data_IF_513263822591
#
_entry.id   IF_513263822591
#
_cell.length_a   1.000
_cell.length_b   1.000
_cell.length_c   1.000
_cell.angle_alpha   90.00
_cell.angle_beta   90.00
_cell.angle_gamma   90.00
#
_symmetry.space_group_name_H-M   'P 1'
#
loop_
_entity.id
_entity.type
_entity.pdbx_description
1 polymer ?
#
# COMPACT_ATOMS: atom_id res chain seq x y z
N UNK A 1 35.40 1.96 10.55
CA UNK A 1 35.10 1.25 10.25
C UNK A 1 35.09 -0.52 11.21
N UNK A 2 34.04 -0.44 11.47
CA UNK A 2 33.86 -1.83 12.16
C UNK A 2 32.36 -1.60 12.52
N UNK A 3 31.53 -2.92 11.97
CA UNK A 3 30.15 -3.34 12.03
C UNK A 3 29.10 -3.04 13.05
N UNK A 4 28.37 -2.65 12.51
CA UNK A 4 26.76 -2.89 12.82
C UNK A 4 26.56 -3.83 13.70
N UNK A 5 26.18 -4.07 14.96
CA UNK A 5 25.35 -5.56 15.33
C UNK A 5 24.43 -5.62 14.91
N UNK A 6 23.75 -5.47 13.46
CA UNK A 6 22.59 -5.83 13.34
C UNK A 6 22.53 -6.63 11.76
N UNK A 7 23.86 -7.32 11.49
CA UNK A 7 24.14 -7.22 9.87
C UNK A 7 24.80 -8.60 10.02
N UNK A 8 24.01 -9.69 9.46
CA UNK A 8 24.36 -11.30 9.47
C UNK A 8 23.83 -11.37 7.73
N UNK A 9 24.92 -11.47 7.07
CA UNK A 9 24.94 -10.88 5.55
C UNK A 9 24.20 -12.17 5.02
N UNK A 10 23.12 -12.39 3.85
CA UNK A 10 22.74 -13.43 2.70
C UNK A 10 23.09 -12.91 1.46
N UNK A 11 23.21 -13.74 0.33
CA UNK A 11 23.87 -13.28 -0.32
C UNK A 11 22.45 -13.00 -1.27
N UNK A 12 23.18 -11.85 -2.92
CA UNK A 12 22.11 -12.12 -4.33
C UNK A 12 22.19 -13.06 -4.64
N UNK A 13 20.72 -13.68 -4.65
CA UNK A 13 20.64 -14.33 -6.00
C UNK A 13 19.81 -13.65 -7.05
N UNK A 14 19.80 -13.84 -8.64
CA UNK A 14 18.67 -13.60 -9.32
C UNK A 14 18.43 -14.77 -9.48
N UNK A 15 16.97 -14.91 -9.79
CA UNK A 15 16.03 -16.11 -10.97
C UNK A 15 16.02 -17.32 -10.05
N UNK A 16 14.29 -17.77 -10.20
CA UNK A 16 14.42 -19.39 -10.61
C UNK A 16 13.58 -19.92 -9.40
N UNK A 17 12.27 -19.85 -9.63
CA UNK A 17 11.24 -21.23 -8.87
C UNK A 17 11.42 -22.33 -8.52
N UNK A 18 12.85 -22.47 -7.72
CA UNK A 18 13.27 -23.86 -6.78
C UNK A 18 13.20 -23.94 -5.79
N UNK A 19 12.57 -22.85 -4.82
CA UNK A 19 13.63 -23.11 -3.35
C UNK A 19 12.49 -23.42 -2.17
N UNK A 20 11.67 -23.69 -2.40
CA UNK A 20 10.58 -23.89 -1.39
C UNK A 20 10.57 -24.97 -0.74
N UNK A 21 11.63 -26.40 -1.48
CA UNK A 21 11.65 -27.24 -0.23
C UNK A 21 13.17 -27.47 0.04
N UNK A 22 14.22 -26.16 0.00
CA UNK A 22 15.40 -26.16 0.71
C UNK A 22 15.49 -25.95 1.78
N UNK A 23 14.27 -24.52 2.09
CA UNK A 23 14.18 -23.62 3.63
C UNK A 23 13.38 -24.61 4.36
N UNK A 24 12.97 -26.21 4.19
CA UNK A 24 11.97 -27.26 4.60
C UNK A 24 13.13 -27.81 5.83
N UNK A 25 14.17 -27.61 5.29
CA UNK A 25 15.46 -28.46 6.43
C UNK A 25 16.21 -27.77 7.27
N UNK A 26 16.38 -26.47 7.04
CA UNK A 26 17.22 -25.69 7.87
C UNK A 26 16.26 -24.91 9.10
N UNK A 27 15.28 -25.59 9.62
CA UNK A 27 14.23 -24.93 10.56
C UNK A 27 14.10 -25.66 11.63
N UNK A 28 14.54 -27.04 11.52
CA UNK A 28 14.47 -28.39 12.08
C UNK A 28 15.94 -28.46 13.39
N UNK A 29 16.63 -27.07 13.44
CA UNK A 29 17.87 -27.44 14.30
C UNK A 29 17.82 -25.63 14.89
N UNK A 30 16.82 -24.73 14.56
CA UNK A 30 17.38 -23.51 15.20
C UNK A 30 15.82 -23.88 16.02
N UNK A 31 16.21 -24.79 16.88
CA UNK A 31 15.45 -24.50 18.71
C UNK A 31 15.68 -22.95 18.94
N UNK A 32 15.17 -22.15 18.64
CA UNK A 32 15.61 -20.63 19.65
C UNK A 32 15.05 -21.20 20.73
N UNK A 33 15.49 -21.68 21.59
CA UNK A 33 15.93 -21.40 22.96
C UNK A 33 16.14 -19.82 22.95
N UNK A 34 15.15 -18.88 23.00
CA UNK A 34 16.01 -17.82 23.88
C UNK A 34 16.79 -18.04 24.81
N UNK A 35 17.93 -17.57 25.51
CA UNK A 35 18.65 -17.93 26.76
C UNK A 35 17.30 -16.85 27.66
N UNK A 36 16.51 -17.67 28.19
CA UNK A 36 15.75 -16.53 29.08
C UNK A 36 17.35 -16.02 30.00
N UNK A 37 17.55 -14.97 29.81
CA UNK A 37 18.17 -14.27 30.84
C UNK A 37 16.67 -13.52 31.54
N UNK A 38 16.25 -14.05 32.24
CA UNK A 38 15.51 -13.79 33.69
C UNK A 38 16.84 -13.08 34.34
N UNK A 39 17.48 -11.83 34.00
CA UNK A 39 18.47 -11.13 35.13
C UNK A 39 17.24 -10.67 35.54
N UNK A 40 17.16 -11.45 36.98
CA UNK A 40 16.51 -11.09 38.07
C UNK A 40 17.26 -9.63 38.27
N UNK A 41 16.67 -8.15 38.41
CA UNK A 41 17.34 -7.61 38.59
C UNK A 41 17.93 -7.70 40.35
N UNK A 42 19.25 -7.80 40.09
CA UNK A 42 19.60 -7.56 41.73
C UNK A 42 18.83 -6.82 43.06
N UNK A 43 18.52 -7.64 43.91
CA UNK A 43 17.67 -6.39 44.63
C UNK A 43 18.17 -4.72 44.88
N UNK A 44 19.35 -4.65 44.96
CA UNK A 44 20.17 -3.77 44.74
C UNK A 44 19.56 -2.71 43.76
N UNK A 45 19.21 -2.61 42.33
CA UNK A 45 19.01 -1.91 41.42
C UNK A 45 17.87 -1.48 41.48
N UNK A 46 16.83 -2.39 42.35
CA UNK A 46 15.46 -1.89 42.73
C UNK A 46 15.39 -0.75 43.51
N UNK A 47 16.07 -0.51 44.09
CA UNK A 47 16.69 0.18 45.70
C UNK A 47 16.62 1.78 45.10
N UNK A 48 17.93 1.61 43.50
CA UNK A 48 18.34 3.08 43.62
C UNK A 48 17.55 4.43 43.02
N UNK A 49 17.32 5.57 43.66
CA UNK A 49 16.56 6.60 43.33
C UNK A 49 16.51 6.61 41.63
N UNK A 50 15.88 7.27 41.04
CA UNK A 50 15.59 7.58 39.07
C UNK A 50 16.41 8.24 38.90
N UNK A 51 16.69 9.30 39.56
CA UNK A 51 17.65 10.18 39.48
C UNK A 51 19.38 9.79 39.63
N UNK A 52 19.55 8.86 40.50
CA UNK A 52 20.97 8.15 40.34
C UNK A 52 21.20 6.93 39.06
N UNK A 53 19.87 6.62 38.52
CA UNK A 53 19.98 6.03 37.72
C UNK A 53 19.92 6.86 35.91
N UNK A 54 19.29 8.34 35.97
CA UNK A 54 19.55 9.16 35.05
C UNK A 54 20.93 9.55 34.80
N UNK A 55 21.78 10.37 36.10
CA UNK A 55 23.18 10.13 36.37
C UNK A 55 23.93 8.81 36.16
N UNK A 56 24.02 7.50 35.71
CA UNK A 56 24.24 6.50 35.29
C UNK A 56 24.39 6.35 33.69
N UNK A 57 23.28 6.65 33.48
CA UNK A 57 22.84 6.45 32.00
C UNK A 57 23.41 7.44 31.29
N UNK A 58 23.56 8.98 31.80
CA UNK A 58 23.68 10.20 31.07
C UNK A 58 25.31 9.93 30.71
N UNK A 59 25.94 9.56 31.73
CA UNK A 59 27.43 9.12 31.83
C UNK A 59 27.76 7.91 30.83
N UNK A 60 26.61 7.16 30.02
CA UNK A 60 27.39 6.24 29.15
C UNK A 60 27.32 6.87 27.69
N UNK A 61 28.36 7.16 26.74
CA UNK A 61 27.96 7.62 25.40
C UNK A 61 28.11 6.26 24.54
N UNK A 62 27.79 5.49 25.15
CA UNK A 62 27.56 4.64 23.64
C UNK A 62 25.49 4.06 24.01
N UNK A 63 25.18 4.88 22.83
CA UNK A 63 23.44 5.04 22.81
C UNK A 63 23.18 4.02 22.88
N UNK A 64 23.74 3.25 21.57
CA UNK A 64 22.91 1.19 21.36
C UNK A 64 22.90 0.79 22.70
N UNK A 65 24.11 0.65 23.99
CA UNK A 65 23.87 0.22 25.14
C UNK A 65 23.01 0.89 25.80
N UNK A 66 22.93 2.17 26.06
CA UNK A 66 21.64 3.00 26.91
C UNK A 66 20.08 2.23 26.12
N UNK A 67 20.23 2.55 25.16
CA UNK A 67 18.99 1.53 24.62
C UNK A 67 18.23 0.26 24.74
N UNK A 68 19.59 -0.72 25.02
CA UNK A 68 19.20 -2.10 25.53
C UNK A 68 18.89 -1.63 26.83
N UNK A 69 19.41 -1.01 27.99
CA UNK A 69 18.79 -0.77 29.52
C UNK A 69 17.15 -0.77 29.47
N UNK A 70 16.49 -0.62 27.97
CA UNK A 70 14.78 -0.58 28.13
C UNK A 70 14.72 -1.96 28.16
N UNK A 71 15.19 -3.15 28.40
CA UNK A 71 14.53 -4.15 28.21
C UNK A 71 14.85 -5.16 29.98
N UNK A 72 15.65 -3.90 30.57
CA UNK A 72 15.87 -4.41 32.15
C UNK A 72 14.61 -4.41 32.61
N UNK A 73 13.39 -3.13 33.12
CA UNK A 73 12.77 -3.09 33.70
C UNK A 73 11.96 -1.81 33.48
N UNK A 74 10.72 -1.80 33.73
CA UNK A 74 9.86 -0.21 33.36
C UNK A 74 10.52 0.71 33.92
N UNK A 75 11.49 0.71 35.12
CA UNK A 75 12.12 1.98 35.81
C UNK A 75 13.40 2.43 34.74
N UNK A 76 14.01 1.70 34.39
CA UNK A 76 15.07 1.33 33.53
C UNK A 76 14.79 2.30 31.85
N UNK A 77 13.34 1.88 31.79
CA UNK A 77 12.62 2.10 30.38
C UNK A 77 12.30 3.66 30.61
N UNK A 78 11.54 4.02 31.58
CA UNK A 78 11.07 5.26 31.90
C UNK A 78 12.59 6.24 31.98
N UNK A 79 13.49 5.85 32.46
CA UNK A 79 14.50 6.70 32.39
C UNK A 79 15.35 7.21 31.28
N UNK A 80 15.80 5.92 30.30
CA UNK A 80 16.03 5.74 28.90
C UNK A 80 15.35 7.04 28.13
N UNK A 81 13.96 6.94 28.12
CA UNK A 81 13.27 7.81 27.39
C UNK A 81 13.37 9.15 27.43
N UNK A 82 13.78 9.50 29.51
CA UNK A 82 14.00 10.83 29.07
C UNK A 82 15.73 11.33 29.12
N UNK A 83 16.69 10.49 28.93
CA UNK A 83 17.81 10.83 28.18
C UNK A 83 17.71 11.09 26.74
N UNK A 84 17.40 9.56 26.25
CA UNK A 84 17.38 10.03 24.56
C UNK A 84 16.20 10.20 23.95
N UNK A 85 16.36 11.89 23.54
CA UNK A 85 15.58 12.36 22.74
C UNK A 85 14.64 11.42 22.13
N UNK A 86 13.16 11.84 22.34
CA UNK A 86 12.34 11.21 21.53
C UNK A 86 12.42 11.42 20.02
N UNK A 87 12.78 10.27 18.95
CA UNK A 87 12.65 10.44 17.35
C UNK A 87 12.04 9.25 16.66
N UNK A 88 10.70 9.75 16.35
CA UNK A 88 10.13 9.25 15.70
C UNK A 88 11.09 8.78 14.44
N UNK A 89 10.30 7.14 14.30
CA UNK A 89 11.02 6.76 13.16
C UNK A 89 9.96 6.64 11.85
N UNK A 90 9.92 7.27 10.93
CA UNK A 90 8.89 7.52 9.87
C UNK A 90 9.27 6.22 9.05
N UNK A 91 8.26 5.79 9.20
CA UNK A 91 7.79 4.13 8.54
C UNK A 91 7.37 4.42 7.08
N UNK A 92 8.16 4.24 5.62
CA UNK A 92 7.27 4.19 4.37
C UNK A 92 6.09 3.18 4.90
N UNK A 93 6.80 1.72 4.98
CA UNK A 93 5.14 0.98 5.67
C UNK A 93 5.54 0.40 6.96
N UNK A 94 4.29 -0.03 7.28
CA UNK A 94 4.26 -1.20 8.23
C UNK A 94 3.88 -2.18 7.64
N UNK A 95 4.31 -3.70 7.12
CA UNK A 95 3.31 -4.00 6.83
C UNK A 95 3.48 -5.84 7.91
N UNK A 96 2.31 -6.04 8.23
CA UNK A 96 1.70 -7.01 9.28
C UNK A 96 1.62 -8.55 8.04
N UNK A 97 2.26 -9.29 8.29
CA UNK A 97 2.13 -10.86 6.77
C UNK A 97 1.77 -11.82 8.25
N UNK A 98 0.74 -12.79 7.64
CA UNK A 98 0.13 -14.11 8.67
C UNK A 98 1.82 -15.22 8.02
N UNK A 99 1.89 -15.57 9.08
CA UNK A 99 2.86 -16.69 8.77
C UNK A 99 2.53 -18.37 9.06
N UNK A 100 2.89 -19.13 8.62
CA UNK A 100 2.45 -20.37 9.38
C UNK A 100 2.33 -20.51 10.56
N UNK A 101 1.95 -21.45 11.20
CA UNK A 101 1.84 -21.92 12.71
C UNK A 101 1.49 -21.13 13.40
N UNK A 102 0.57 -19.56 12.86
CA UNK A 102 -0.47 -18.74 13.69
C UNK A 102 0.89 -18.20 14.43
N UNK A 103 1.69 -17.57 13.38
CA UNK A 103 2.45 -16.18 14.19
C UNK A 103 2.31 -15.25 13.32
N UNK A 104 2.56 -14.12 13.23
CA UNK A 104 2.21 -12.82 12.89
C UNK A 104 3.87 -11.90 12.59
N UNK A 105 4.31 -11.63 11.51
CA UNK A 105 5.33 -10.92 11.15
C UNK A 105 4.51 -9.52 10.95
N UNK A 106 5.73 -8.56 12.22
CA UNK A 106 5.70 -6.85 11.76
C UNK A 106 6.81 -6.75 10.86
N UNK A 107 7.07 -6.30 9.81
CA UNK A 107 7.97 -5.34 9.10
C UNK A 107 7.67 -3.84 8.99
N UNK A 108 8.92 -3.66 9.20
CA UNK A 108 9.32 -2.35 9.46
C UNK A 108 9.66 -2.04 8.20
N UNK A 109 9.75 -0.57 7.17
CA UNK A 109 10.46 -0.70 6.31
C UNK A 109 10.55 1.06 5.63
N UNK A 110 11.50 1.50 5.39
CA UNK A 110 12.11 2.92 5.70
C UNK A 110 12.83 3.26 4.06
N UNK A 111 12.05 3.58 3.21
CA UNK A 111 12.91 3.86 1.78
C UNK A 111 13.71 4.37 2.05
N UNK A 112 13.39 5.92 2.79
CA UNK A 112 14.69 6.90 2.71
C UNK A 112 15.97 6.59 3.18
N UNK A 113 15.39 5.41 4.41
CA UNK A 113 16.72 5.05 4.92
C UNK A 113 17.73 3.61 4.08
N UNK A 114 16.69 3.45 3.15
CA UNK A 114 16.83 1.38 2.62
C UNK A 114 17.14 0.32 3.57
N UNK A 115 15.99 0.90 5.00
CA UNK A 115 16.02 -0.41 6.09
C UNK A 115 14.74 -0.58 5.78
N UNK A 116 14.89 -2.28 6.77
CA UNK A 116 14.23 -2.98 6.72
C UNK A 116 14.55 -3.81 7.80
N UNK A 117 13.31 -4.13 9.22
CA UNK A 117 13.42 -5.02 9.83
C UNK A 117 12.15 -5.23 10.48
N UNK A 118 12.03 -6.97 10.57
CA UNK A 118 10.88 -7.64 11.02
C UNK A 118 11.46 -8.42 11.91
N UNK A 119 9.80 -8.60 12.67
CA UNK A 119 9.49 -8.98 14.14
C UNK A 119 8.37 -9.91 14.26
N UNK A 120 8.94 -11.26 14.46
CA UNK A 120 7.92 -12.51 14.82
C UNK A 120 7.14 -12.25 15.90
N UNK A 121 5.75 -12.02 16.23
CA UNK A 121 5.06 -12.55 17.22
C UNK A 121 4.36 -13.64 17.15
N UNK A 122 3.65 -14.73 17.80
CA UNK A 122 2.80 -15.47 18.15
C UNK A 122 1.83 -15.24 18.43
N UNK A 123 1.02 -15.86 18.22
CA UNK A 123 -0.42 -15.82 18.37
C UNK A 123 -0.35 -15.84 20.46
N UNK A 124 -0.03 -16.53 21.05
CA UNK A 124 0.45 -16.56 22.10
C UNK A 124 0.54 -15.09 22.59
N UNK A 125 1.45 -14.75 22.08
CA UNK A 125 2.03 -13.54 22.73
C UNK A 125 1.09 -12.19 22.22
N UNK A 126 0.01 -12.47 21.44
CA UNK A 126 -1.45 -11.49 20.95
C UNK A 126 -2.20 -11.95 22.09
N UNK A 127 -2.68 -12.79 22.53
CA UNK A 127 -3.40 -13.12 23.56
C UNK A 127 -2.69 -13.11 25.36
N UNK A 128 -2.09 -12.13 24.95
CA UNK A 128 -1.48 -11.87 26.23
C UNK A 128 -0.70 -10.91 26.43
N UNK A 129 -1.19 -9.24 25.57
CA UNK A 129 -0.70 -8.42 25.37
C UNK A 129 0.07 -8.19 25.08
N UNK A 130 0.86 -8.03 24.40
CA UNK A 130 2.57 -8.50 23.97
C UNK A 130 2.36 -6.71 23.62
N UNK A 131 3.06 -6.03 24.85
CA UNK A 131 3.52 -4.90 25.06
C UNK A 131 4.29 -4.12 24.24
N UNK A 132 4.04 -3.84 23.13
CA UNK A 132 4.82 -3.18 21.99
C UNK A 132 4.49 -1.57 21.69
N UNK A 133 3.73 -1.25 22.63
CA UNK A 133 3.13 0.44 23.05
C UNK A 133 4.42 1.13 22.69
N UNK A 134 5.93 0.81 23.18
CA UNK A 134 7.11 1.64 22.89
C UNK A 134 7.09 1.57 21.90
N UNK A 135 7.72 0.39 21.00
CA UNK A 135 7.82 0.62 19.25
C UNK A 135 6.90 1.27 18.29
N UNK A 136 5.79 1.04 19.35
CA UNK A 136 4.88 1.58 18.41
C UNK A 136 4.26 3.19 18.27
N UNK A 137 4.75 3.71 19.62
CA UNK A 137 5.04 5.21 20.52
C UNK A 137 6.07 5.90 19.13
N UNK A 138 7.23 5.33 19.01
CA UNK A 138 8.17 5.70 18.00
C UNK A 138 7.72 5.75 16.50
N UNK A 139 6.78 5.29 16.05
CA UNK A 139 6.11 4.97 14.82
C UNK A 139 5.34 5.87 14.36
N UNK A 140 5.94 6.93 13.29
CA UNK A 140 4.79 7.68 12.41
C UNK A 140 4.81 7.19 11.06
N UNK A 141 3.77 6.40 11.02
CA UNK A 141 3.34 5.37 9.63
C UNK A 141 2.96 6.05 8.84
N UNK A 142 3.15 6.15 7.28
CA UNK A 142 2.67 6.37 5.84
C UNK A 142 1.81 5.28 5.64
N UNK A 143 2.40 4.21 5.72
CA UNK A 143 1.25 3.39 4.67
C UNK A 143 1.53 2.24 5.55
N UNK A 144 0.04 1.49 6.26
CA UNK A 144 -0.19 0.18 6.84
C UNK A 144 -0.64 -0.79 5.68
N UNK A 145 -0.17 -2.10 5.66
CA UNK A 145 -0.13 -3.07 5.04
C UNK A 145 -0.33 -4.34 5.85
N UNK A 146 -1.94 -4.74 6.06
CA UNK A 146 -2.14 -6.36 6.03
C UNK A 146 -2.01 -7.49 5.15
N UNK A 147 -1.64 -8.44 5.07
CA UNK A 147 -1.15 -9.34 4.39
C UNK A 147 -1.20 -10.92 4.97
N UNK A 148 -1.66 -11.68 3.47
CA UNK A 148 -1.60 -12.90 4.01
C UNK A 148 -1.98 -13.56 5.70
N UNK A 149 -3.08 -13.07 6.46
CA UNK A 149 -3.33 -12.94 7.43
C UNK A 149 -4.91 -13.25 7.59
N UNK A 150 -4.99 -14.02 9.06
CA UNK A 150 -6.76 -14.03 9.32
C UNK A 150 -7.14 -12.83 10.16
N UNK A 151 -8.06 -11.96 9.76
CA UNK A 151 -8.49 -10.78 10.38
C UNK A 151 -9.81 -11.40 11.49
N UNK A 152 -8.97 -11.18 12.42
CA UNK A 152 -9.68 -11.80 13.72
C UNK A 152 -10.43 -10.59 14.96
N UNK A 153 -10.90 -10.94 15.82
CA UNK A 153 -11.55 -9.66 16.87
C UNK A 153 -9.97 -9.78 17.82
N UNK A 154 -9.24 -11.09 18.22
CA UNK A 154 -8.04 -10.75 18.97
C UNK A 154 -7.12 -10.11 18.39
N UNK A 155 -6.47 -10.24 16.85
CA UNK A 155 -5.59 -9.45 16.20
C UNK A 155 -6.33 -7.77 15.88
N UNK A 156 -7.57 -7.77 15.47
CA UNK A 156 -7.30 -6.07 15.62
C UNK A 156 -7.37 -5.59 16.65
N UNK A 157 -7.80 -6.10 18.07
CA UNK A 157 -7.70 -5.51 19.54
C UNK A 157 -6.39 -4.98 19.68
N UNK A 158 -5.56 -6.31 19.44
CA UNK A 158 -4.38 -5.84 19.83
C UNK A 158 -3.42 -4.89 18.74
N UNK A 159 -3.85 -4.39 17.71
CA UNK A 159 -3.54 -3.52 17.29
C UNK A 159 -3.80 -2.56 17.18
N UNK A 160 -5.19 -2.18 17.54
CA UNK A 160 -5.99 -0.98 17.86
C UNK A 160 -4.96 -0.52 19.19
N UNK A 161 -5.04 -1.22 20.21
CA UNK A 161 -4.17 -1.02 21.31
C UNK A 161 -2.51 -0.24 20.59
N UNK A 162 -2.00 -0.93 19.86
CA UNK A 162 -0.58 -0.61 19.24
C UNK A 162 -0.81 0.57 18.63
N UNK A 163 -1.36 1.04 17.79
CA UNK A 163 -1.89 1.73 16.91
C UNK A 163 -2.44 3.44 17.50
N UNK A 164 -2.76 3.19 18.65
CA UNK A 164 -3.49 4.22 19.69
C UNK A 164 -2.09 4.70 20.24
N UNK A 165 -1.14 4.21 20.29
CA UNK A 165 0.15 4.78 20.53
C UNK A 165 0.87 5.11 19.08
N UNK A 166 0.75 5.30 18.23
CA UNK A 166 1.49 5.56 17.26
C UNK A 166 1.17 6.93 16.74
N UNK A 167 2.02 7.62 16.20
CA UNK A 167 1.45 8.97 15.33
C UNK A 167 1.01 8.22 13.85
N UNK A 168 -0.28 9.02 13.81
CA UNK A 168 -1.23 8.24 12.56
C UNK A 168 -1.39 10.01 11.83
N UNK A 169 -0.99 10.80 12.37
CA UNK A 169 -1.19 11.96 11.26
C UNK A 169 -0.55 11.91 9.89
N UNK A 170 0.44 11.05 9.65
CA UNK A 170 0.90 10.97 8.30
C UNK A 170 0.34 9.62 7.31
N UNK A 171 -0.49 9.29 8.49
CA UNK A 171 -0.95 7.53 7.07
C UNK A 171 -1.85 8.05 6.07
N UNK A 172 -1.67 8.05 5.23
CA UNK A 172 -2.59 7.77 4.27
C UNK A 172 -3.09 6.97 3.65
N UNK A 173 -2.09 5.93 3.55
CA UNK A 173 -2.92 4.16 3.15
C UNK A 173 -3.27 3.35 4.23
N UNK A 174 -4.03 3.02 3.85
CA UNK A 174 -4.39 1.42 4.56
C UNK A 174 -4.58 0.22 3.13
N UNK A 175 -4.39 -0.83 3.17
CA UNK A 175 -3.94 -2.02 2.11
C UNK A 175 -4.19 -3.63 3.21
N UNK A 176 -5.15 -4.04 2.51
CA UNK A 176 -5.80 -5.32 2.74
C UNK A 176 -5.54 -5.98 1.69
N UNK A 177 -4.56 -7.67 1.81
CA UNK A 177 -4.44 -8.00 0.63
C UNK A 177 -4.15 -9.40 0.92
N UNK A 178 -5.04 -10.05 0.44
CA UNK A 178 -5.36 -11.96 0.56
C UNK A 178 -5.87 -12.36 1.92
N UNK A 179 -6.32 -10.88 2.43
CA UNK A 179 -6.67 -10.98 3.83
C UNK A 179 -7.79 -12.23 4.11
N UNK A 180 -7.73 -12.91 5.14
CA UNK A 180 -9.08 -14.01 5.02
C UNK A 180 -10.11 -13.44 6.47
N UNK A 181 -11.34 -13.37 5.86
CA UNK A 181 -12.37 -12.72 6.76
C UNK A 181 -13.41 -13.56 7.38
N UNK A 182 -12.85 -14.88 7.12
CA UNK A 182 -13.84 -16.20 7.57
C UNK A 182 -14.36 -16.00 9.36
N UNK A 183 -13.15 -15.64 10.00
CA UNK A 183 -13.36 -15.53 11.03
C UNK A 183 -13.56 -14.21 12.01
N UNK A 184 -14.23 -13.08 10.79
CA UNK A 184 -14.13 -11.78 11.52
C UNK A 184 -16.02 -11.53 11.11
N UNK A 185 -16.16 -10.37 12.13
CA UNK A 185 -17.53 -10.20 11.92
C UNK A 185 -17.47 -8.87 11.39
N UNK A 186 -18.64 -8.77 10.92
CA UNK A 186 -18.92 -6.65 10.65
C UNK A 186 -17.91 -5.89 11.51
N UNK A 187 -18.29 -6.12 13.21
CA UNK A 187 -17.47 -5.28 14.34
C UNK A 187 -16.24 -5.28 13.86
N UNK A 188 -15.17 -6.53 13.47
CA UNK A 188 -14.37 -6.42 13.25
C UNK A 188 -13.83 -5.37 12.96
N UNK A 189 -13.34 -5.19 11.16
CA UNK A 189 -13.44 -4.26 10.60
C UNK A 189 -13.77 -2.43 10.58
N UNK A 190 -14.91 -2.71 11.37
CA UNK A 190 -15.13 -1.50 11.60
C UNK A 190 -14.41 -1.13 12.85
N UNK A 191 -13.92 -2.05 14.23
CA UNK A 191 -13.44 -1.60 14.91
C UNK A 191 -11.71 -1.14 14.35
N UNK A 192 -11.19 -1.77 13.33
CA UNK A 192 -10.21 -1.15 12.92
C UNK A 192 -9.95 -0.25 12.42
N UNK A 193 -11.50 0.39 11.54
CA UNK A 193 -11.10 2.06 10.36
C UNK A 193 -11.37 2.82 11.54
N UNK A 194 -12.02 2.71 12.60
CA UNK A 194 -12.53 4.07 13.44
C UNK A 194 -11.00 4.44 14.08
N UNK A 195 -9.83 3.67 13.98
CA UNK A 195 -8.58 4.37 14.33
C UNK A 195 -8.10 5.25 13.33
N UNK A 196 -7.99 4.64 12.34
CA UNK A 196 -7.34 4.98 10.74
C UNK A 196 -8.41 5.98 9.44
N UNK A 197 -9.32 5.80 9.98
CA UNK A 197 -9.88 5.76 8.42
C UNK A 197 -10.02 7.56 7.94
N UNK A 198 -10.27 8.34 9.28
CA UNK A 198 -9.80 9.84 9.04
C UNK A 198 -8.53 10.39 8.75
N UNK A 199 -7.47 9.60 8.21
CA UNK A 199 -6.23 9.47 7.91
C UNK A 199 -5.95 9.43 6.65
N UNK A 200 -7.03 8.63 5.99
CA UNK A 200 -6.20 7.64 4.66
C UNK A 200 -6.88 8.46 3.31
N UNK A 201 -6.18 8.73 2.78
CA UNK A 201 -5.90 8.91 0.93
C UNK A 201 -6.62 7.60 -0.01
N UNK A 202 -6.14 6.12 0.46
CA UNK A 202 -6.29 5.58 -0.13
C UNK A 202 -6.46 3.95 0.69
N UNK A 203 -7.56 3.66 0.37
CA UNK A 203 -8.46 2.02 1.12
C UNK A 203 -8.46 1.41 -0.13
N UNK A 204 -7.61 0.21 -0.01
CA UNK A 204 -7.68 -0.93 -0.77
C UNK A 204 -8.02 -2.16 0.13
N UNK A 205 -8.56 -2.94 -0.32
CA UNK A 205 -9.07 -4.59 -0.13
C UNK A 205 -9.22 -5.19 -1.68
N UNK A 206 -8.02 -5.96 -1.63
CA UNK A 206 -7.35 -6.96 -2.72
C UNK A 206 -7.80 -8.60 -2.15
N UNK A 207 -8.46 -9.27 -3.55
CA UNK A 207 -8.08 -10.84 -3.26
C UNK A 207 -8.49 -11.29 -1.51
N UNK A 208 -9.35 -10.71 -0.80
CA UNK A 208 -9.61 -10.99 0.18
C UNK A 208 -10.65 -12.14 0.43
N UNK A 209 -10.60 -13.44 1.16
CA UNK A 209 -11.17 -14.54 1.46
C UNK A 209 -12.14 -14.51 2.33
N UNK A 210 -13.10 -15.68 2.68
CA UNK A 210 -13.35 -15.72 3.73
C UNK A 210 -14.94 -14.72 4.02
N UNK A 211 -15.26 -14.09 2.94
CA UNK A 211 -15.55 -12.84 2.91
C UNK A 211 -17.29 -13.35 2.93
N UNK A 212 -18.25 -12.05 4.23
CA UNK A 212 -19.63 -12.35 4.22
C UNK A 212 -20.26 -10.73 3.41
N UNK A 213 -21.54 -11.17 3.27
CA UNK A 213 -22.50 -9.82 2.68
C UNK A 213 -21.99 -8.77 3.43
N UNK A 214 -22.15 -8.62 4.85
CA UNK A 214 -21.56 -7.78 5.84
C UNK A 214 -19.93 -7.92 6.19
N UNK A 215 -19.12 -8.29 5.79
CA UNK A 215 -17.92 -8.46 6.04
C UNK A 215 -17.16 -6.40 5.60
N UNK A 216 -18.30 -6.18 4.41
CA UNK A 216 -17.85 -4.70 4.04
C UNK A 216 -19.07 -4.00 4.19
N UNK A 217 -19.71 -2.64 4.34
CA UNK A 217 -20.59 -2.24 4.17
C UNK A 217 -20.58 -0.68 3.88
N UNK A 218 -21.61 -0.32 3.56
CA UNK A 218 -21.47 1.18 3.77
C UNK A 218 -21.23 2.13 4.78
N UNK A 219 -21.74 1.49 6.08
CA UNK A 219 -21.18 1.99 7.28
C UNK A 219 -19.81 1.81 7.45
N UNK A 220 -19.38 1.22 6.77
CA UNK A 220 -17.70 0.64 6.99
C UNK A 220 -17.16 2.13 5.91
N UNK A 221 -17.45 2.15 5.07
CA UNK A 221 -16.82 3.43 4.11
C UNK A 221 -17.20 4.47 4.74
N UNK A 222 -18.26 4.90 5.26
CA UNK A 222 -19.24 6.22 5.95
C UNK A 222 -17.77 6.95 6.96
N UNK A 223 -16.98 6.29 7.52
CA UNK A 223 -15.67 6.11 7.97
C UNK A 223 -15.00 6.95 7.86
N UNK A 224 -14.38 6.55 6.57
CA UNK A 224 -13.48 7.43 5.64
C UNK A 224 -13.82 9.20 5.48
N UNK A 225 -13.00 9.64 5.69
CA UNK A 225 -12.62 11.13 5.19
C UNK A 225 -12.94 11.79 3.66
N UNK A 226 -14.16 12.00 3.52
CA UNK A 226 -14.63 12.01 1.82
C UNK A 226 -13.89 13.42 1.64
N UNK A 227 -13.16 14.10 2.50
CA UNK A 227 -12.49 15.31 1.66
C UNK A 227 -11.30 15.20 1.34
N UNK A 228 -10.66 14.18 2.03
CA UNK A 228 -9.16 13.36 1.97
C UNK A 228 -9.19 12.27 1.21
N UNK A 229 -10.21 11.27 1.02
CA UNK A 229 -10.19 10.51 0.23
C UNK A 229 -9.80 10.44 -1.41
N UNK A 230 -9.04 9.85 -1.85
CA UNK A 230 -8.49 9.72 -3.15
C UNK A 230 -9.09 8.20 -4.21
N UNK A 231 -9.16 7.15 -3.19
CA UNK A 231 -9.10 6.08 -3.51
C UNK A 231 -9.80 5.32 -2.89
N UNK A 232 -10.83 4.13 -3.44
CA UNK A 232 -11.24 3.14 -2.79
C UNK A 232 -11.58 2.14 -3.89
N UNK A 233 -10.50 0.99 -3.53
CA UNK A 233 -10.48 -0.56 -4.40
C UNK A 233 -10.99 -1.37 -3.34
N UNK A 234 -11.85 -2.03 -4.05
CA UNK A 234 -12.48 -3.34 -3.58
C UNK A 234 -12.24 -4.24 -4.52
N UNK A 235 -11.35 -5.18 -4.59
CA UNK A 235 -11.23 -6.40 -5.90
C UNK A 235 -10.94 -7.97 -5.60
N UNK A 236 -11.37 -8.55 -6.18
CA UNK A 236 -10.89 -10.07 -6.27
C UNK A 236 -11.51 -10.38 -5.05
N UNK A 237 -13.31 -9.94 -4.47
CA UNK A 237 -13.73 -10.65 -3.57
C UNK A 237 -14.11 -11.84 -3.26
N UNK A 238 -13.63 -12.95 -2.70
CA UNK A 238 -14.16 -14.08 -2.41
C UNK A 238 -14.90 -14.48 -1.46
N UNK A 239 -16.18 -15.38 -1.16
CA UNK A 239 -17.28 -15.52 -0.20
C UNK A 239 -16.90 -16.64 0.62
N UNK A 240 -17.12 -16.93 1.53
CA UNK A 240 -16.82 -18.51 2.22
C UNK A 240 -17.82 -19.20 1.80
N UNK A 241 -19.36 -18.64 1.40
CA UNK A 241 -20.48 -19.52 1.42
C UNK A 241 -20.03 -19.10 -0.28
N UNK A 242 -20.04 -19.43 -1.34
CA UNK A 242 -20.18 -19.25 -2.70
C UNK A 242 -21.43 -19.21 -3.30
N UNK A 243 -22.82 -18.90 -2.49
CA UNK A 243 -24.26 -18.55 -3.32
C UNK A 243 -24.22 -17.99 -4.46
N UNK A 244 -25.09 -18.32 -5.69
CA UNK A 244 -25.21 -17.72 -6.28
C UNK A 244 -25.25 -16.57 -6.26
N UNK A 245 -24.48 -15.00 -6.96
CA UNK A 245 -24.52 -13.81 -6.79
C UNK A 245 -24.40 -13.59 -5.70
N UNK A 246 -23.74 -13.60 -4.89
CA UNK A 246 -23.15 -13.26 -3.10
C UNK A 246 -22.66 -11.36 -3.74
N UNK A 247 -23.02 -10.80 -2.84
CA UNK A 247 -22.51 -9.31 -2.87
C UNK A 247 -22.85 -8.76 -1.59
N UNK A 248 -21.23 -7.78 -1.64
CA UNK A 248 -20.88 -7.07 -0.62
C UNK A 248 -22.40 -5.75 -0.48
N UNK A 249 -22.83 -5.89 1.05
CA UNK A 249 -23.32 -5.08 1.42
C UNK A 249 -22.76 -3.03 1.61
N UNK A 250 -22.33 -3.17 0.36
CA UNK A 250 -21.53 -1.60 0.44
C UNK A 250 -22.30 -1.27 -1.17
N UNK A 251 -23.77 -0.43 -1.24
CA UNK A 251 -24.37 -0.09 -2.01
C UNK A 251 -24.30 1.18 -2.91
N UNK A 252 -25.49 1.81 -2.96
CA UNK A 252 -26.00 3.01 -3.42
C UNK A 252 -25.83 4.06 -2.35
N UNK A 253 -25.43 3.94 -0.86
CA UNK A 253 -25.48 4.71 0.01
C UNK A 253 -23.86 5.51 -0.07
N UNK A 254 -22.91 4.72 -0.25
CA UNK A 254 -21.68 5.12 -0.14
C UNK A 254 -21.35 6.32 -1.52
N UNK A 255 -21.90 5.89 -2.66
CA UNK A 255 -22.07 6.70 -3.71
C UNK A 255 -23.08 7.96 -3.51
N UNK A 256 -23.83 8.01 -2.95
CA UNK A 256 -24.40 8.96 -2.66
C UNK A 256 -23.96 10.01 -1.77
N UNK A 257 -23.62 9.66 -0.62
CA UNK A 257 -22.99 10.52 0.33
C UNK A 257 -21.70 11.02 -0.64
N UNK A 258 -20.73 10.25 -1.23
CA UNK A 258 -19.55 11.06 -1.82
C UNK A 258 -20.00 12.30 -2.67
N UNK A 259 -21.02 11.83 -3.83
CA UNK A 259 -21.69 12.77 -4.95
C UNK A 259 -21.82 13.91 -3.83
N UNK A 260 -22.49 14.02 -2.86
CA UNK A 260 -23.50 15.07 -2.04
C UNK A 260 -22.12 16.11 -1.26
N UNK A 261 -21.10 15.28 -1.10
CA UNK A 261 -19.94 15.94 -1.05
C UNK A 261 -19.35 16.39 -1.51
N UNK A 262 -19.36 16.11 -3.07
CA UNK A 262 -18.68 16.67 -4.42
C UNK A 262 -16.84 16.04 -4.36
N UNK A 263 -17.44 14.78 -3.49
CA UNK A 263 -16.01 14.23 -3.65
C UNK A 263 -15.91 12.77 -4.50
N UNK A 264 -15.12 12.72 -5.25
CA UNK A 264 -15.19 11.32 -6.43
C UNK A 264 -13.85 10.96 -6.71
N UNK A 265 -13.58 10.17 -5.64
CA UNK A 265 -12.43 9.14 -5.00
C UNK A 265 -12.40 8.23 -6.54
N UNK A 266 -10.86 7.68 -6.86
CA UNK A 266 -11.39 6.34 -7.70
C UNK A 266 -11.68 5.25 -6.88
N UNK A 267 -13.06 4.56 -7.54
CA UNK A 267 -13.37 3.68 -7.37
C UNK A 267 -13.50 1.96 -8.11
N UNK A 268 -12.87 1.28 -7.42
CA UNK A 268 -13.26 -0.28 -8.03
C UNK A 268 -14.03 -0.90 -7.22
N UNK A 269 -15.18 -1.47 -7.83
CA UNK A 269 -16.23 -2.04 -6.99
C UNK A 269 -16.39 -3.82 -7.54
N UNK A 270 -15.91 -4.72 -6.81
CA UNK A 270 -16.18 -6.02 -7.23
C UNK A 270 -17.17 -6.56 -6.18
N UNK A 271 -18.23 -7.57 -7.12
CA UNK A 271 -19.22 -7.75 -6.46
C UNK A 271 -20.11 -7.24 -4.92
N UNK A 272 -20.09 -5.75 -5.31
CA UNK A 272 -20.94 -4.67 -4.53
C UNK A 272 -22.30 -4.88 -4.52
N UNK A 273 -22.96 -4.74 -3.84
CA UNK A 273 -24.59 -4.28 -4.22
C UNK A 273 -24.98 -2.77 -4.79
N UNK A 274 -24.67 -2.07 -5.38
CA UNK A 274 -24.55 -0.98 -5.91
C UNK A 274 -25.81 -0.82 -7.55
N UNK A 275 -26.40 -0.24 -7.92
CA UNK A 275 -27.34 -0.27 -8.71
C UNK A 275 -26.36 0.30 -10.08
N UNK A 276 -27.01 0.08 -10.81
CA UNK A 276 -26.90 0.61 -12.60
C UNK A 276 -27.39 2.21 -12.68
N UNK A 277 -28.38 2.82 -12.12
CA UNK A 277 -28.75 3.78 -12.41
C UNK A 277 -27.72 5.00 -11.32
N UNK A 278 -27.67 4.46 -9.82
CA UNK A 278 -26.45 5.11 -8.87
C UNK A 278 -25.38 5.04 -9.52
N UNK A 279 -24.67 4.32 -10.32
CA UNK A 279 -23.27 4.11 -11.08
C UNK A 279 -23.34 5.70 -12.19
N UNK A 280 -24.38 5.53 -12.74
CA UNK A 280 -24.36 6.48 -13.64
C UNK A 280 -24.82 7.65 -13.16
N UNK A 281 -25.42 8.16 -12.23
CA UNK A 281 -26.19 9.59 -11.79
C UNK A 281 -24.57 9.96 -11.01
N UNK A 282 -23.68 9.19 -9.91
CA UNK A 282 -22.36 9.89 -9.55
C UNK A 282 -21.57 9.71 -10.47
N UNK A 283 -21.43 9.48 -11.76
CA UNK A 283 -20.52 9.89 -12.99
C UNK A 283 -20.65 10.74 -13.47
N UNK A 284 -22.25 11.54 -14.11
CA UNK A 284 -22.62 12.55 -14.35
C UNK A 284 -22.65 13.61 -13.57
N UNK A 285 -22.59 13.21 -11.96
CA UNK A 285 -22.32 14.06 -10.54
C UNK A 285 -20.48 14.60 -10.93
N UNK A 286 -19.81 13.54 -11.63
CA UNK A 286 -18.57 14.04 -11.45
C UNK A 286 -18.11 14.77 -12.91
N UNK A 287 -18.95 14.40 -13.91
CA UNK A 287 -18.63 15.32 -14.73
C UNK A 287 -19.43 16.57 -14.92
N UNK A 288 -20.16 16.96 -13.69
CA UNK A 288 -20.54 17.96 -13.98
C UNK A 288 -20.06 18.95 -12.85
N UNK A 289 -19.00 18.29 -12.05
CA UNK A 289 -18.04 19.02 -10.74
C UNK A 289 -16.35 19.22 -11.78
N UNK A 290 -16.15 18.53 -12.28
CA UNK A 290 -14.93 17.98 -12.77
C UNK A 290 -14.02 19.19 -13.49
N UNK A 291 -12.98 19.95 -12.99
CA UNK A 291 -12.42 21.47 -13.97
C UNK A 291 -12.14 19.90 -15.50
N UNK A 292 -12.08 21.22 -16.38
CA UNK A 292 -11.42 19.93 -17.79
C UNK A 292 -10.09 19.98 -17.66
N UNK A 293 -9.05 20.48 -17.17
CA UNK A 293 -7.82 19.35 -17.19
C UNK A 293 -7.64 18.48 -15.80
N UNK A 294 -8.50 18.43 -15.05
CA UNK A 294 -8.81 16.73 -14.55
C UNK A 294 -9.38 16.03 -15.53
N UNK A 295 -10.34 16.30 -16.21
CA UNK A 295 -11.66 15.54 -16.99
C UNK A 295 -10.09 15.01 -18.37
N UNK A 296 -9.39 15.73 -18.41
CA UNK A 296 -7.87 15.02 -19.20
C UNK A 296 -6.78 13.98 -18.67
N UNK A 297 -6.77 14.74 -17.65
CA UNK A 297 -5.59 13.41 -16.44
C UNK A 297 -6.43 12.32 -16.38
N UNK A 298 -7.45 12.03 -15.98
CA UNK A 298 -8.54 11.04 -15.43
C UNK A 298 -9.76 10.36 -15.93
N UNK A 299 -9.45 10.13 -17.03
CA UNK A 299 -10.63 9.55 -17.94
C UNK A 299 -11.26 8.24 -17.09
N UNK A 300 -10.62 7.83 -15.76
CA UNK A 300 -11.91 6.62 -15.26
C UNK A 300 -12.15 7.16 -13.38
N UNK A 301 -13.37 7.14 -13.50
CA UNK A 301 -13.80 7.29 -12.04
C UNK A 301 -14.19 5.64 -11.58
N UNK A 302 -14.93 5.11 -11.92
CA UNK A 302 -15.47 4.31 -11.28
C UNK A 302 -15.63 2.89 -12.12
N UNK A 303 -14.89 1.33 -11.70
CA UNK A 303 -14.55 0.77 -11.82
C UNK A 303 -16.11 -0.61 -11.34
N UNK A 304 -16.61 -0.81 -12.07
CA UNK A 304 -17.87 -2.23 -11.66
C UNK A 304 -17.55 -3.43 -11.62
N UNK A 305 -17.20 -4.70 -11.23
CA UNK A 305 -16.63 -5.58 -11.55
C UNK A 305 -18.12 -6.88 -10.78
N UNK A 306 -18.58 -7.77 -11.84
CA UNK A 306 -19.37 -8.75 -11.01
C UNK A 306 -20.52 -8.24 -10.13
N UNK A 307 -20.98 -7.06 -10.03
CA UNK A 307 -22.21 -6.57 -9.64
C UNK A 307 -23.46 -7.21 -10.10
N UNK A 308 -24.36 -7.41 -9.18
CA UNK A 308 -25.67 -8.11 -9.62
C UNK A 308 -26.46 -7.31 -10.13
N UNK A 309 -26.68 -5.89 -9.58
CA UNK A 309 -27.21 -5.33 -10.60
C UNK A 309 -26.64 -4.48 -11.40
N UNK A 310 -25.61 -4.52 -12.01
CA UNK A 310 -25.23 -4.14 -12.93
C UNK A 310 -24.86 -4.82 -13.80
N UNK A 311 -25.60 -5.28 -15.16
CA UNK A 311 -25.54 -5.87 -16.00
C UNK A 311 -24.87 -5.20 -16.96
N UNK A 312 -23.86 -5.84 -17.82
CA UNK A 312 -23.63 -5.34 -19.32
C UNK A 312 -24.85 -4.58 -20.14
N UNK A 313 -25.97 -5.42 -20.79
CA UNK A 313 -26.47 -4.62 -21.94
C UNK A 313 -27.68 -3.78 -21.43
N UNK A 314 -28.09 -3.40 -19.52
CA UNK A 314 -28.91 -2.77 -19.33
C UNK A 314 -28.14 -1.47 -18.96
N UNK A 315 -26.66 -1.50 -18.66
CA UNK A 315 -26.04 -0.54 -18.06
C UNK A 315 -25.83 -0.13 -18.98
N UNK A 316 -25.31 -0.68 -20.70
CA UNK A 316 -24.91 0.07 -21.68
C UNK A 316 -25.79 0.73 -22.24
N UNK A 317 -26.96 0.56 -22.46
CA UNK A 317 -28.17 1.57 -22.39
C UNK A 317 -28.73 2.43 -22.12
N UNK A 318 -28.52 2.32 -20.56
CA UNK A 318 -28.35 3.12 -19.69
C UNK A 318 -27.41 4.46 -19.75
N UNK A 319 -26.51 4.46 -20.19
CA UNK A 319 -25.28 4.90 -20.62
C UNK A 319 -25.25 5.46 -21.89
N UNK A 320 -25.57 4.91 -22.70
CA UNK A 320 -26.26 5.65 -24.51
C UNK A 320 -27.55 6.53 -23.85
N UNK A 321 -28.20 6.24 -23.08
CA UNK A 321 -29.59 7.12 -23.17
C UNK A 321 -29.13 8.31 -22.28
N UNK A 322 -28.08 8.38 -21.56
CA UNK A 322 -26.92 9.67 -20.49
C UNK A 322 -26.16 10.21 -21.44
N UNK A 323 -26.00 9.88 -22.90
CA UNK A 323 -24.57 10.26 -23.65
C UNK A 323 -23.30 10.11 -22.68
N UNK A 324 -23.31 9.17 -21.65
CA UNK A 324 -21.53 8.21 -21.02
C UNK A 324 -21.41 7.33 -22.02
N UNK A 325 -19.93 7.30 -21.88
CA UNK A 325 -19.06 5.98 -22.59
C UNK A 325 -18.83 5.24 -21.61
N UNK A 326 -18.94 3.64 -22.14
CA UNK A 326 -18.94 2.71 -21.44
C UNK A 326 -18.05 1.60 -21.64
N UNK A 327 -16.91 1.24 -21.63
CA UNK A 327 -15.94 -0.19 -22.04
C UNK A 327 -16.22 -0.78 -21.08
N UNK A 328 -16.80 -2.34 -21.67
CA UNK A 328 -17.08 -3.83 -21.56
C UNK A 328 -16.18 -4.61 -22.26
N UNK A 329 -14.82 -5.45 -20.72
CA UNK A 329 -13.63 -5.62 -21.26
C UNK A 329 -13.77 -7.04 -21.10
N UNK A 330 -14.30 -7.28 -22.27
CA UNK A 330 -14.47 -8.86 -22.44
C UNK A 330 -13.23 -10.00 -21.84
N UNK A 331 -13.30 -10.76 -20.84
CA UNK A 331 -12.40 -11.80 -19.83
C UNK A 331 -12.51 -11.60 -18.20
N UNK A 332 -12.73 -10.43 -18.12
CA UNK A 332 -12.89 -9.86 -16.68
C UNK A 332 -14.35 -9.05 -16.15
N UNK A 333 -15.55 -9.12 -16.70
CA UNK A 333 -16.52 -9.01 -16.63
C UNK A 333 -16.74 -7.63 -15.65
N UNK A 334 -15.59 -6.64 -16.19
CA UNK A 334 -15.46 -5.24 -15.29
C UNK A 334 -16.19 -4.31 -16.65
N UNK A 335 -16.75 -3.61 -16.07
CA UNK A 335 -17.70 -2.45 -16.70
C UNK A 335 -17.00 -1.34 -16.30
N UNK A 336 -16.50 -0.63 -17.35
CA UNK A 336 -15.53 0.91 -17.23
C UNK A 336 -16.05 2.28 -17.74
N UNK A 337 -16.40 3.16 -17.26
CA UNK A 337 -17.50 4.03 -17.41
C UNK A 337 -15.99 5.27 -17.68
N UNK A 338 -15.60 5.46 -18.62
CA UNK A 338 -14.57 6.55 -19.06
C UNK A 338 -14.93 7.84 -20.11
N UNK A 339 -14.43 8.76 -19.95
CA UNK A 339 -14.68 10.07 -20.52
C UNK A 339 -13.80 10.18 -21.92
N UNK A 340 -14.92 10.55 -23.37
CA UNK A 340 -14.03 10.50 -24.13
C UNK A 340 -13.55 11.40 -24.66
N UNK A 341 -13.76 12.68 -23.97
CA UNK A 341 -12.70 13.82 -24.10
C UNK A 341 -10.86 13.86 -24.02
N UNK A 342 -10.86 12.74 -23.40
CA UNK A 342 -9.53 12.15 -22.92
C UNK A 342 -8.97 11.69 -23.99
N UNK A 343 -9.74 10.68 -25.18
CA UNK A 343 -9.02 10.34 -25.92
C UNK A 343 -8.78 11.02 -27.40
N UNK A 344 -9.64 12.39 -27.31
CA UNK A 344 -9.46 13.57 -28.44
C UNK A 344 -8.50 14.41 -27.78
N UNK A 345 -8.50 14.92 -26.82
CA UNK A 345 -7.27 15.60 -26.57
C UNK A 345 -5.64 14.97 -26.69
N UNK A 346 -5.82 13.80 -26.21
CA UNK A 346 -4.40 12.90 -26.25
C UNK A 346 -4.22 13.30 -27.85
N UNK A 347 -5.13 12.70 -28.76
CA UNK A 347 -5.17 12.78 -30.26
C UNK A 347 -4.48 14.12 -30.76
N UNK A 348 -5.01 15.28 -29.87
CA UNK A 348 -5.26 16.23 -30.43
C UNK A 348 -3.42 16.97 -30.15
N UNK A 349 -3.61 16.44 -28.79
CA UNK A 349 -2.05 16.83 -28.05
C UNK A 349 -1.24 15.96 -28.97
N UNK A 350 -0.75 14.60 -29.48
CA UNK A 350 -0.43 14.00 -30.45
C UNK A 350 -0.17 14.60 -31.80
N UNK A 351 -1.00 15.11 -32.18
CA UNK A 351 -1.30 16.38 -33.24
C UNK A 351 0.04 17.55 -32.95
N UNK A 352 -0.24 17.74 -32.09
CA UNK A 352 0.36 19.36 -31.70
C UNK A 352 1.90 19.05 -31.29
N UNK A 353 1.92 18.22 -30.67
CA UNK A 353 3.29 17.55 -30.39
C UNK A 353 4.23 17.32 -31.67
N UNK A 354 3.54 16.23 -32.44
CA UNK A 354 3.77 16.02 -33.88
C UNK A 354 4.11 17.19 -34.98
N UNK A 355 3.17 18.20 -34.75
CA UNK A 355 3.44 19.67 -35.55
C UNK A 355 4.38 20.51 -34.96
N UNK A 356 4.65 20.57 -33.75
CA UNK A 356 5.50 21.34 -33.11
C UNK A 356 7.05 20.17 -33.35
N UNK A 357 6.78 18.84 -33.21
CA UNK A 357 8.31 18.41 -33.86
C UNK A 357 8.76 18.54 -35.17
N UNK A 358 7.90 18.34 -35.69
CA UNK A 358 7.81 18.80 -37.36
C UNK A 358 8.36 20.26 -37.94
N UNK A 359 7.99 21.11 -37.14
CA UNK A 359 7.46 22.57 -37.09
C UNK A 359 9.17 22.83 -37.05
N UNK A 360 9.70 22.11 -35.79
CA UNK A 360 10.94 22.70 -35.17
C UNK A 360 12.21 21.84 -36.07
N UNK A 361 11.94 20.55 -36.69
CA UNK A 361 12.62 19.72 -37.63
C UNK A 361 12.31 21.29 -38.82
N UNK A 362 11.59 21.48 -39.67
CA UNK A 362 11.43 22.18 -40.35
C UNK A 362 12.10 23.75 -40.55
N UNK A 363 12.12 24.25 -38.89
CA UNK A 363 12.58 25.69 -38.88
C UNK A 363 14.45 25.15 -38.27
N UNK A 364 14.90 23.90 -37.83
CA UNK A 364 16.44 23.60 -37.79
C UNK A 364 17.05 22.80 -39.08
N UNK A 365 16.03 22.73 -40.25
CA UNK A 365 16.27 22.79 -41.66
C UNK A 365 16.66 24.08 -42.51
N UNK A 366 16.03 25.64 -41.88
CA UNK A 366 16.38 26.35 -42.39
C UNK A 366 17.46 27.51 -41.91
N UNK A 367 18.04 27.34 -40.94
CA UNK A 367 19.22 27.28 -40.61
C UNK A 367 20.43 27.02 -41.27
N UNK A 368 20.90 27.56 -41.79
CA UNK A 368 21.97 27.20 -42.48
C UNK A 368 23.35 26.90 -40.99
N UNK A 369 24.13 25.95 -41.25
CA UNK A 369 25.08 25.36 -40.39
C UNK A 369 26.12 25.76 -41.36
N UNK A 370 26.72 27.26 -41.24
CA UNK A 370 28.13 26.93 -41.95
C UNK A 370 29.14 26.29 -40.78
N UNK A 371 29.59 25.05 -41.14
CA UNK A 371 30.52 24.52 -40.98
C UNK A 371 32.06 24.63 -41.10
N UNK A 372 32.97 25.36 -40.69
CA UNK A 372 34.37 26.00 -41.29
C UNK A 372 35.30 24.46 -41.53
N UNK A 373 35.28 24.46 -42.60
CA UNK A 373 36.56 23.45 -42.56
C UNK A 373 37.19 23.96 -44.21
N UNK A 374 38.88 23.68 -43.25
CA UNK A 374 40.03 23.84 -44.65
C UNK A 374 41.55 23.42 -43.77
N UNK A 375 42.35 22.86 -44.60
CA UNK A 375 42.47 21.46 -45.37
C UNK A 375 43.97 21.15 -45.10
N UNK A 376 44.39 19.44 -45.85
CA UNK A 376 45.26 19.32 -46.65
C UNK A 376 45.55 17.90 -46.91
N UNK A 377 44.87 17.39 -48.02
CA UNK A 377 45.42 16.98 -49.20
C UNK A 377 46.08 16.08 -49.43
N UNK A 378 45.90 14.75 -50.26
CA UNK A 378 45.10 13.84 -50.97
C UNK A 378 46.06 12.52 -51.58
N UNK A 379 45.39 11.46 -51.44
CA UNK A 379 46.34 10.31 -52.54
C UNK A 379 45.62 9.83 -53.02
N UNK A 380 45.63 9.10 -53.88
CA UNK A 380 44.78 8.84 -55.59
C UNK A 380 44.06 7.30 -55.26
N UNK A 381 43.38 6.98 -56.26
CA UNK A 381 42.64 5.60 -56.41
C UNK A 381 43.21 4.68 -57.04
N UNK A 382 42.67 3.37 -57.06
CA UNK A 382 42.71 2.28 -58.22
C UNK A 382 42.04 1.38 -56.75
N UNK A 383 41.21 0.38 -57.59
CA UNK A 383 40.36 0.01 -58.55
C UNK A 383 39.61 -0.89 -58.56
N UNK A 384 38.47 -1.34 -59.67
CA UNK A 384 37.37 -2.40 -60.08
C UNK A 384 38.85 -3.50 -59.81
N UNK A 385 37.90 -4.83 -59.47
CA UNK A 385 37.07 -6.02 -60.14
C UNK A 385 36.79 -6.95 -59.30
N UNK A 386 35.27 -7.01 -59.65
CA UNK A 386 34.85 -8.03 -59.91
C UNK A 386 35.09 -9.61 -59.41
N UNK A 387 34.21 -10.63 -59.65
CA UNK A 387 33.91 -11.97 -59.38
C UNK A 387 34.37 -13.31 -58.45
N UNK A 388 32.77 -13.36 -58.41
CA UNK A 388 32.15 -14.78 -58.43
C UNK A 388 32.52 -16.30 -57.27
N UNK A 389 31.30 -16.14 -57.11
CA UNK A 389 30.84 -17.62 -56.82
C UNK A 389 31.00 -18.61 -55.75
N UNK A 390 30.44 -18.68 -54.73
CA UNK A 390 30.36 -20.22 -54.05
C UNK A 390 30.82 -21.53 -53.58
N UNK A 391 30.70 -22.47 -52.74
CA UNK A 391 29.61 -22.45 -52.06
C UNK A 391 28.90 -22.05 -51.13
#
# INVERSE_FOLDING_TARGET
MIRDSWSLAIPSITAGARESAALQQKVDDVSFKRPACKIHPTPLFQQLPSELLFKILSEIHDKPSILNCRAVCDRWHYVVDNIVPFRFLKLSRLVISGLPRRAIEIRRINYGSQQSSAMVVSHAMLRHDAQLYFSFAHFKILRLVLKNLALTDEFVDFLRVQLLNSDLSSLTQLSLHAVDFSSSTSLTLHRLLAIVAKHLEIFELTQSTGMRADSITDAHLAQLDATKIRRITIDGVRFAMPRRRATLRVGDETLRRLAEQRSFPTLVLDRCSVTTKMVCDYTEGWFASAHESEKSLRSQICTVKRCAAVRGPQFEAECERRGLHCKHRRGSGSLILYNVQAEHDLTVRLHCLIFVIVSSIHSASLQQFTVATEPLEPEEPKKECDVEHHP
#
